data_IF_527609213681
#
_entry.id   IF_527609213681
#
_cell.length_a   1.000
_cell.length_b   1.000
_cell.length_c   1.000
_cell.angle_alpha   90.00
_cell.angle_beta   90.00
_cell.angle_gamma   90.00
#
_symmetry.space_group_name_H-M   'P 1'
#
loop_
_entity.id
_entity.type
_entity.pdbx_description
1 polymer ?
#
# COMPACT_ATOMS: atom_id res chain seq x y z
N UNK A 1 7.78 -20.08 7.40
CA UNK A 1 7.09 -19.44 6.01
C UNK A 1 7.65 -20.12 4.43
N UNK A 2 8.98 -19.95 4.67
CA UNK A 2 10.11 -20.41 3.04
C UNK A 2 9.66 -21.72 2.70
N UNK A 3 9.71 -23.19 3.54
CA UNK A 3 9.15 -24.10 3.22
C UNK A 3 7.98 -24.38 2.77
N UNK A 4 7.20 -23.07 3.65
CA UNK A 4 5.42 -23.27 3.40
C UNK A 4 5.20 -22.51 1.73
N UNK A 5 6.18 -22.06 1.56
CA UNK A 5 5.94 -20.97 0.09
C UNK A 5 6.61 -22.03 -1.07
N UNK A 6 7.53 -22.62 -0.27
CA UNK A 6 7.76 -23.94 -1.53
C UNK A 6 6.90 -24.92 -2.13
N UNK A 7 6.97 -25.35 -0.80
CA UNK A 7 5.70 -26.49 -1.02
C UNK A 7 4.58 -26.13 -1.87
N UNK A 8 3.89 -24.70 -1.29
CA UNK A 8 2.91 -23.98 -2.69
C UNK A 8 3.13 -23.98 -3.76
N UNK A 9 4.17 -23.33 -4.13
CA UNK A 9 4.17 -23.17 -5.55
C UNK A 9 4.56 -24.45 -6.03
N UNK A 10 5.23 -25.69 -5.77
CA UNK A 10 5.71 -26.67 -5.96
C UNK A 10 3.94 -27.06 -6.42
N UNK A 11 3.65 -27.22 -5.42
CA UNK A 11 1.95 -27.74 -5.69
C UNK A 11 0.84 -26.69 -6.63
N UNK A 12 1.19 -25.70 -6.81
CA UNK A 12 0.37 -25.22 -7.99
C UNK A 12 1.24 -25.40 -9.24
N UNK A 13 2.29 -25.44 -9.10
CA UNK A 13 2.95 -25.59 -10.75
C UNK A 13 2.36 -27.37 -11.25
N UNK A 14 2.67 -28.20 -10.08
CA UNK A 14 2.41 -29.19 -10.23
C UNK A 14 0.40 -29.92 -10.97
N UNK A 15 0.12 -28.97 -10.86
CA UNK A 15 -1.39 -29.27 -10.86
C UNK A 15 -1.55 -29.24 -11.72
N UNK A 16 -2.60 -30.18 -12.72
CA UNK A 16 -2.84 -30.23 -14.44
C UNK A 16 -4.24 -29.89 -14.83
N UNK A 17 -5.07 -29.47 -13.54
CA UNK A 17 -6.05 -28.63 -13.67
C UNK A 17 -5.90 -27.23 -14.29
N UNK A 18 -4.89 -26.76 -13.61
CA UNK A 18 -4.71 -25.21 -13.85
C UNK A 18 -4.50 -24.64 -14.90
N UNK A 19 -4.58 -24.02 -15.88
CA UNK A 19 -4.12 -23.41 -17.30
C UNK A 19 -3.39 -22.60 -16.60
N UNK A 20 -1.77 -22.22 -17.49
CA UNK A 20 -0.70 -21.65 -17.47
C UNK A 20 -0.79 -20.41 -16.13
N UNK A 21 -2.36 -19.31 -16.98
CA UNK A 21 -2.52 -18.59 -16.46
C UNK A 21 -2.97 -18.29 -15.49
N UNK A 22 -3.63 -19.16 -15.23
CA UNK A 22 -3.99 -19.70 -13.48
C UNK A 22 -3.40 -19.87 -12.55
N UNK A 23 -2.28 -20.80 -13.52
CA UNK A 23 -1.15 -21.60 -12.52
C UNK A 23 -0.12 -19.69 -11.78
N UNK A 24 0.03 -18.80 -12.73
CA UNK A 24 0.74 -17.53 -13.08
C UNK A 24 0.17 -16.39 -11.48
N UNK A 25 -1.31 -16.24 -11.77
CA UNK A 25 -2.52 -15.41 -10.92
C UNK A 25 -2.09 -16.13 -9.64
N UNK A 26 -2.00 -17.73 -9.31
CA UNK A 26 -1.99 -17.89 -8.19
C UNK A 26 -0.75 -18.06 -7.35
N UNK A 27 0.73 -18.18 -8.10
CA UNK A 27 1.98 -18.12 -7.73
C UNK A 27 2.00 -16.66 -7.27
N UNK A 28 1.84 -15.82 -8.26
CA UNK A 28 1.79 -13.98 -8.00
C UNK A 28 0.78 -13.89 -6.37
N UNK A 29 -0.08 -14.24 -6.24
CA UNK A 29 -1.20 -14.08 -4.54
C UNK A 29 -0.32 -14.65 -3.60
N UNK A 30 0.09 -15.99 -3.82
CA UNK A 30 1.21 -16.60 -2.81
C UNK A 30 2.66 -15.73 -2.77
N UNK A 31 3.04 -15.25 -3.52
CA UNK A 31 4.17 -14.52 -3.60
C UNK A 31 3.90 -13.16 -2.93
N UNK A 32 2.94 -12.49 -2.76
CA UNK A 32 2.29 -11.41 -2.56
C UNK A 32 2.51 -11.51 -0.82
N UNK A 33 2.36 -12.72 -0.47
CA UNK A 33 1.55 -13.20 1.06
C UNK A 33 3.40 -13.09 1.44
N UNK A 34 3.86 -14.09 0.96
CA UNK A 34 5.21 -14.71 1.36
C UNK A 34 6.79 -13.45 1.14
N UNK A 35 5.92 -12.20 0.40
CA UNK A 35 6.72 -11.20 0.61
C UNK A 35 7.08 -10.48 1.40
N UNK A 36 5.81 -10.11 2.01
CA UNK A 36 5.04 -9.79 3.10
C UNK A 36 5.33 -9.83 4.29
N UNK A 37 5.92 -11.43 4.25
CA UNK A 37 6.17 -12.05 5.64
C UNK A 37 8.09 -11.65 5.34
N UNK A 38 8.51 -11.93 4.36
CA UNK A 38 9.95 -11.68 4.35
C UNK A 38 9.97 -10.34 4.75
N UNK A 39 9.74 -9.76 4.46
CA UNK A 39 10.19 -8.17 5.22
C UNK A 39 9.59 -7.81 5.93
N UNK A 40 8.65 -8.32 7.07
CA UNK A 40 8.25 -8.14 8.06
C UNK A 40 8.65 -8.54 9.14
N UNK A 41 9.40 -9.81 8.46
CA UNK A 41 10.41 -10.66 9.61
C UNK A 41 11.61 -10.59 9.08
N UNK A 42 12.07 -9.82 8.28
CA UNK A 42 13.43 -9.61 7.84
C UNK A 42 14.24 -10.55 7.63
N UNK A 43 13.19 -12.00 6.70
CA UNK A 43 13.71 -13.21 6.66
C UNK A 43 14.00 -13.56 5.42
N UNK A 44 14.69 -14.85 4.63
CA UNK A 44 14.96 -15.07 3.72
C UNK A 44 15.86 -14.60 2.94
N UNK A 45 16.58 -14.88 1.56
CA UNK A 45 17.55 -14.50 0.37
C UNK A 45 17.01 -13.26 -0.20
N UNK A 46 18.32 -12.27 0.13
CA UNK A 46 17.92 -11.16 -0.62
C UNK A 46 18.06 -11.13 -2.32
N UNK A 47 17.98 -10.07 -2.98
CA UNK A 47 18.12 -10.29 -4.51
C UNK A 47 18.76 -9.15 -4.71
N UNK A 48 19.35 -8.51 -5.25
CA UNK A 48 19.96 -7.14 -6.16
C UNK A 48 18.68 -6.78 -6.95
N UNK A 49 18.12 -5.61 -6.77
CA UNK A 49 17.03 -4.85 -7.61
C UNK A 49 17.99 -4.66 -8.98
N UNK A 50 17.14 -4.78 -10.25
CA UNK A 50 17.95 -4.78 -11.40
C UNK A 50 17.70 -2.74 -11.49
N UNK A 51 16.93 -2.16 -11.03
CA UNK A 51 16.41 -0.64 -10.89
C UNK A 51 16.96 0.07 -10.59
N UNK A 52 17.50 -0.20 -9.16
CA UNK A 52 17.99 0.65 -8.57
C UNK A 52 19.62 0.17 -7.51
N UNK A 53 20.13 -1.36 -7.98
CA UNK A 53 21.15 -1.89 -7.86
C UNK A 53 21.27 -2.04 -5.93
N UNK A 54 20.23 -1.96 -5.49
CA UNK A 54 20.02 -2.40 -3.70
C UNK A 54 19.57 -3.64 -3.87
N UNK A 55 19.64 -4.33 -2.38
CA UNK A 55 19.39 -5.30 -2.07
C UNK A 55 18.35 -5.06 -1.54
N UNK A 56 16.86 -6.19 -1.64
CA UNK A 56 15.35 -6.18 -1.49
C UNK A 56 15.10 -7.11 -1.17
N UNK A 57 14.14 -7.59 -0.25
CA UNK A 57 13.72 -8.80 0.41
C UNK A 57 12.57 -9.39 -0.95
N UNK A 58 11.97 -8.23 -1.10
CA UNK A 58 10.55 -8.51 -2.19
C UNK A 58 10.73 -9.38 -2.88
N UNK A 59 10.04 -9.74 -3.78
CA UNK A 59 10.34 -10.89 -5.05
C UNK A 59 9.47 -9.80 -6.30
N UNK A 60 8.26 -9.58 -5.71
CA UNK A 60 7.35 -8.96 -6.96
C UNK A 60 7.51 -7.38 -6.82
N UNK A 61 8.48 -7.06 -6.17
CA UNK A 61 8.69 -5.59 -6.07
C UNK A 61 10.03 -5.30 -5.51
N UNK A 62 10.63 -4.24 -5.12
CA UNK A 62 11.54 -3.77 -4.70
C UNK A 62 11.12 -2.05 -3.56
N UNK A 63 11.24 -2.11 -2.31
CA UNK A 63 10.90 -1.41 -1.31
C UNK A 63 11.36 0.01 -1.43
N UNK A 64 12.81 -0.10 -1.77
CA UNK A 64 13.36 1.05 -2.20
C UNK A 64 12.92 1.65 -3.61
N UNK A 65 12.77 0.62 -4.71
CA UNK A 65 11.99 1.60 -5.66
C UNK A 65 10.58 2.77 -5.75
N UNK A 66 9.91 1.96 -4.74
CA UNK A 66 8.55 2.27 -4.24
C UNK A 66 8.70 3.61 -3.41
N UNK A 67 9.52 3.56 -2.22
CA UNK A 67 10.35 5.02 -1.54
C UNK A 67 10.35 5.70 -2.93
N UNK A 68 11.52 5.58 -3.41
CA UNK A 68 12.21 6.55 -4.60
C UNK A 68 10.85 7.67 -5.70
N UNK A 69 9.53 6.61 -5.69
CA UNK A 69 8.97 6.95 -6.56
C UNK A 69 7.67 7.76 -5.78
N UNK A 70 7.52 7.36 -4.70
CA UNK A 70 6.33 8.20 -3.53
C UNK A 70 7.74 9.24 -3.24
N UNK A 71 8.81 9.32 -2.88
CA UNK A 71 9.66 10.60 -2.91
C UNK A 71 9.76 11.56 -3.89
N UNK A 72 9.76 11.01 -5.46
CA UNK A 72 9.37 12.09 -6.38
C UNK A 72 8.31 12.48 -6.57
N UNK A 73 7.03 11.92 -5.88
CA UNK A 73 5.65 12.54 -6.30
C UNK A 73 5.28 13.56 -4.77
N UNK A 74 6.55 13.94 -3.73
CA UNK A 74 6.07 15.29 -2.48
C UNK A 74 5.64 15.79 -3.07
N UNK A 75 6.18 16.62 -4.35
CA UNK A 75 5.97 18.02 -4.99
C UNK A 75 4.37 18.24 -5.18
N UNK A 76 4.14 17.12 -5.88
CA UNK A 76 2.69 16.82 -6.94
C UNK A 76 1.41 16.82 -5.90
N UNK A 77 1.72 17.21 -4.46
CA UNK A 77 0.39 17.22 -3.64
C UNK A 77 0.36 17.52 -2.09
N UNK A 78 0.03 18.54 -1.77
CA UNK A 78 -0.25 19.14 -0.49
C UNK A 78 -1.43 18.84 0.04
N UNK A 79 -1.48 18.88 1.38
CA UNK A 79 -2.74 19.10 2.05
C UNK A 79 -3.36 20.54 2.92
N UNK A 80 -2.08 21.47 2.62
CA UNK A 80 -2.59 22.51 2.88
C UNK A 80 -1.80 22.73 4.44
N UNK A 81 -1.65 21.49 4.93
CA UNK A 81 -0.89 21.98 6.08
C UNK A 81 -0.08 20.81 6.83
N UNK A 82 1.31 21.58 6.66
CA UNK A 82 2.57 21.01 6.91
C UNK A 82 2.94 19.79 8.11
N UNK A 83 2.06 19.76 8.87
CA UNK A 83 2.52 18.99 10.15
C UNK A 83 1.93 17.48 9.57
N UNK A 84 0.53 18.04 8.60
CA UNK A 84 0.04 16.27 7.74
C UNK A 84 0.87 16.26 7.01
N UNK A 85 1.56 16.50 5.86
CA UNK A 85 2.45 16.82 4.98
C UNK A 85 3.58 15.76 5.60
N UNK A 86 4.42 16.59 6.34
CA UNK A 86 5.57 15.65 7.07
C UNK A 86 4.93 14.57 7.74
N UNK A 87 4.16 14.14 8.04
CA UNK A 87 3.78 13.00 8.96
C UNK A 87 3.64 11.89 7.80
N UNK A 88 2.94 12.24 6.70
CA UNK A 88 2.51 11.13 5.48
C UNK A 88 4.27 11.26 4.99
N UNK A 89 4.94 12.02 4.62
CA UNK A 89 6.17 11.98 4.02
C UNK A 89 6.96 10.88 4.76
N UNK A 90 6.64 11.30 6.04
CA UNK A 90 7.57 10.26 6.67
C UNK A 90 7.47 8.81 6.51
N UNK A 91 5.95 8.49 6.45
CA UNK A 91 5.48 7.47 6.15
C UNK A 91 6.05 6.69 5.38
N UNK A 92 5.81 7.37 4.00
CA UNK A 92 5.63 7.10 2.65
C UNK A 92 7.57 6.79 2.51
N UNK A 93 8.43 7.78 3.20
CA UNK A 93 10.11 7.05 3.02
C UNK A 93 10.20 5.69 4.17
N UNK A 94 9.16 5.01 4.76
CA UNK A 94 9.50 4.10 5.51
C UNK A 94 8.61 2.82 5.46
N UNK A 95 7.61 3.26 4.05
CA UNK A 95 6.71 2.21 3.59
C UNK A 95 7.77 0.97 2.89
N UNK A 96 6.77 -0.25 3.48
CA UNK A 96 8.00 -1.49 2.62
C UNK A 96 6.83 -2.44 2.23
N UNK A 97 5.44 -1.68 1.67
CA UNK A 97 4.45 -2.67 0.63
C UNK A 97 3.73 -1.51 0.02
N UNK A 98 3.25 -1.81 -1.50
CA UNK A 98 2.57 -0.88 -1.99
C UNK A 98 1.63 -0.94 -1.64
N UNK A 99 0.69 -2.27 -1.02
CA UNK A 99 -0.86 -1.86 -0.51
C UNK A 99 -0.85 -0.89 0.73
N UNK A 100 0.26 -0.94 1.56
CA UNK A 100 0.65 -0.16 3.03
C UNK A 100 1.11 1.40 2.57
N UNK A 101 0.89 1.87 2.06
CA UNK A 101 1.68 3.17 1.81
C UNK A 101 0.07 4.21 2.30
N UNK A 102 0.82 5.21 2.78
CA UNK A 102 -0.16 6.03 3.32
C UNK A 102 0.16 7.44 2.76
N UNK A 103 -0.85 8.50 1.99
CA UNK A 103 -0.97 9.14 0.42
C UNK A 103 -2.14 10.00 1.50
N UNK A 104 -1.96 11.16 1.02
CA UNK A 104 -3.07 12.34 0.93
C UNK A 104 -4.03 12.62 -0.03
N UNK A 105 -5.07 12.06 0.29
CA UNK A 105 -6.36 12.19 -0.60
C UNK A 105 -7.27 13.31 -1.15
N UNK A 106 -7.26 14.25 -2.23
CA UNK A 106 -7.67 14.92 -2.61
C UNK A 106 -9.34 14.89 -2.71
N UNK A 107 -10.12 16.10 -1.71
CA UNK A 107 -11.55 16.01 -1.47
C UNK A 107 -12.52 15.37 -2.74
N UNK A 108 -11.96 16.33 -3.92
CA UNK A 108 -12.33 15.89 -5.06
C UNK A 108 -12.54 14.37 -5.61
N UNK A 109 -11.18 13.01 -5.04
CA UNK A 109 -11.44 11.66 -5.30
C UNK A 109 -12.30 11.18 -4.61
N UNK A 110 -13.05 11.63 -3.88
CA UNK A 110 -14.53 10.95 -2.94
C UNK A 110 -15.58 11.30 -3.59
N UNK A 111 -16.82 10.38 -3.49
CA UNK A 111 -17.78 10.43 -4.38
C UNK A 111 -18.85 9.99 -3.55
N UNK A 112 -20.15 10.07 -3.75
CA UNK A 112 -21.25 9.54 -2.74
C UNK A 112 -20.68 9.48 -1.40
N UNK A 113 -20.13 10.85 -0.77
CA UNK A 113 -20.00 10.62 0.43
C UNK A 113 -21.34 10.76 1.28
N UNK A 114 -21.55 10.22 2.08
CA UNK A 114 -22.74 9.61 3.30
C UNK A 114 -23.13 9.80 4.43
N UNK A 115 -23.50 10.32 5.27
CA UNK A 115 -23.06 10.40 7.23
C UNK A 115 -24.18 8.59 6.74
N UNK A 116 -22.71 7.81 8.07
CA UNK A 116 -22.88 6.68 8.49
C UNK A 116 -24.14 6.73 9.71
N UNK A 117 -23.31 7.58 10.74
CA UNK A 117 -23.36 7.01 12.33
C UNK A 117 -22.23 8.58 12.89
N UNK A 118 -22.43 8.66 14.06
CA UNK A 118 -21.79 9.54 15.36
C UNK A 118 -21.53 8.52 16.44
N UNK A 119 -20.62 8.22 16.85
CA UNK A 119 -20.11 7.49 18.08
C UNK A 119 -18.70 7.63 18.40
N UNK A 120 -19.00 7.96 20.35
CA UNK A 120 -17.16 8.44 20.81
C UNK A 120 -17.10 10.13 20.43
N UNK A 121 -15.83 10.31 19.65
CA UNK A 121 -15.27 11.39 19.33
C UNK A 121 -15.24 11.79 17.56
N UNK A 122 -16.35 11.08 17.19
CA UNK A 122 -16.58 11.39 15.56
C UNK A 122 -17.34 11.03 14.37
N UNK A 123 -17.87 11.72 13.81
CA UNK A 123 -18.54 11.50 12.78
C UNK A 123 -18.19 10.33 11.78
N UNK A 124 -19.01 9.13 11.34
CA UNK A 124 -18.48 8.70 10.01
C UNK A 124 -19.46 8.34 9.36
N UNK A 125 -18.85 8.60 8.09
CA UNK A 125 -19.02 8.52 6.51
C UNK A 125 -18.57 7.30 6.08
N UNK A 126 -19.60 6.91 4.92
CA UNK A 126 -19.01 6.28 3.87
C UNK A 126 -18.81 6.88 2.46
N UNK A 127 -18.00 6.75 1.69
CA UNK A 127 -17.95 7.43 0.21
C UNK A 127 -16.93 6.38 -0.74
N UNK A 128 -17.26 6.65 -1.80
CA UNK A 128 -16.56 6.00 -2.83
C UNK A 128 -15.32 6.53 -3.21
N UNK A 129 -13.90 5.99 -3.24
CA UNK A 129 -12.68 6.42 -3.16
C UNK A 129 -12.51 6.42 -4.41
N UNK A 130 -12.66 7.40 -5.39
CA UNK A 130 -11.58 7.02 -6.92
C UNK A 130 -10.60 6.70 -7.01
N UNK A 131 -10.15 5.78 -7.96
CA UNK A 131 -8.65 5.01 -7.97
C UNK A 131 -8.17 4.10 -6.90
N UNK A 132 -8.79 4.66 -5.40
CA UNK A 132 -8.79 3.70 -4.33
C UNK A 132 -7.30 3.51 -4.43
N UNK A 133 -6.71 2.35 -3.07
CA UNK A 133 -5.49 2.20 -2.78
C UNK A 133 -4.75 1.72 -4.07
N UNK A 134 -2.94 1.94 -3.71
CA UNK A 134 -2.29 1.18 -4.39
C UNK A 134 -2.29 -0.50 -3.88
N UNK A 135 -2.38 -1.27 -5.16
CA UNK A 135 -2.28 -2.48 -5.27
C UNK A 135 -0.53 -3.20 -5.36
N UNK A 136 0.25 -2.93 -6.45
CA UNK A 136 0.85 -3.45 -6.73
C UNK A 136 1.70 -2.52 -7.41
N UNK A 137 3.15 -2.98 -7.25
CA UNK A 137 4.20 -2.02 -7.74
C UNK A 137 4.51 -2.63 -9.38
N UNK A 138 4.79 -1.71 -10.41
CA UNK A 138 4.94 -2.21 -12.15
C UNK A 138 6.15 -1.66 -12.23
N UNK A 139 6.89 -2.99 -12.03
CA UNK A 139 8.97 -3.06 -12.32
C UNK A 139 9.20 -2.31 -13.42
N UNK A 140 7.84 -2.38 -14.60
CA UNK A 140 8.52 -2.00 -15.89
C UNK A 140 8.45 -0.52 -16.15
N UNK A 141 7.26 -0.18 -15.52
CA UNK A 141 6.64 1.69 -16.15
C UNK A 141 7.15 2.36 -14.81
N UNK A 142 7.80 1.19 -13.74
CA UNK A 142 8.51 2.04 -12.53
C UNK A 142 7.49 2.69 -11.40
N UNK A 143 6.09 2.52 -11.39
CA UNK A 143 4.94 3.11 -11.06
C UNK A 143 3.95 2.16 -9.85
N UNK A 144 3.55 2.76 -9.11
CA UNK A 144 2.40 2.49 -8.08
C UNK A 144 0.96 2.12 -8.84
N UNK A 145 0.62 0.86 -9.41
CA UNK A 145 -0.97 0.32 -10.16
C UNK A 145 -2.12 0.68 -8.73
N UNK A 146 -2.81 1.21 -8.81
CA UNK A 146 -4.37 1.44 -8.16
C UNK A 146 -5.16 -0.04 -8.33
N UNK A 147 -6.12 -0.18 -7.56
CA UNK A 147 -6.46 -1.28 -7.31
C UNK A 147 -7.91 -0.74 -8.00
N UNK A 148 -8.42 0.61 -8.32
CA UNK A 148 -9.81 0.94 -8.99
C UNK A 148 -10.50 1.34 -8.12
N UNK A 149 -11.92 2.13 -8.10
CA UNK A 149 -12.94 2.44 -7.32
C UNK A 149 -13.25 1.54 -5.73
N UNK A 150 -13.01 2.25 -4.73
CA UNK A 150 -13.22 1.06 -3.59
C UNK A 150 -14.42 1.95 -2.96
N UNK A 151 -14.71 1.28 -1.89
CA UNK A 151 -15.85 1.64 -1.08
C UNK A 151 -15.04 1.76 0.44
N UNK A 152 -14.77 3.14 0.77
CA UNK A 152 -14.39 3.08 2.17
C UNK A 152 -15.12 3.84 3.37
N UNK A 153 -14.91 4.14 4.85
CA UNK A 153 -14.87 5.06 5.96
C UNK A 153 -14.67 5.79 6.01
N UNK A 154 -15.22 7.05 6.02
CA UNK A 154 -14.63 8.43 6.71
C UNK A 154 -14.40 8.61 8.12
N UNK A 155 -13.72 8.64 8.97
CA UNK A 155 -13.79 8.87 10.59
C UNK A 155 -13.52 10.33 9.98
N UNK A 156 -14.23 11.17 10.38
CA UNK A 156 -14.01 12.88 10.50
C UNK A 156 -13.25 13.31 11.97
N UNK A 157 -12.78 13.94 11.87
CA UNK A 157 -11.51 14.33 12.96
C UNK A 157 -12.07 15.46 13.34
N UNK A 158 -12.37 15.63 14.59
CA UNK A 158 -12.92 17.55 15.22
C UNK A 158 -11.72 18.45 15.23
N UNK A 159 -12.17 19.73 15.11
CA UNK A 159 -11.72 20.52 14.85
C UNK A 159 -10.17 20.97 15.09
N UNK A 160 -9.49 20.38 14.00
CA UNK A 160 -7.94 20.35 14.08
C UNK A 160 -7.09 21.49 13.60
N UNK A 161 -8.00 22.55 13.74
CA UNK A 161 -7.25 24.11 13.64
C UNK A 161 -7.22 24.26 15.23
N UNK A 162 -7.90 23.89 16.20
CA UNK A 162 -7.42 24.36 17.29
C UNK A 162 -6.76 22.70 18.71
N UNK A 163 -6.76 21.77 17.52
CA UNK A 163 -6.34 20.49 18.06
C UNK A 163 -4.49 20.75 18.37
N UNK A 164 -4.12 20.47 19.67
CA UNK A 164 -2.75 20.26 19.54
C UNK A 164 -2.40 19.48 18.68
N UNK A 165 -1.24 18.58 18.90
CA UNK A 165 -0.70 17.84 18.32
C UNK A 165 -1.02 16.44 18.86
N UNK A 166 -1.98 16.58 20.16
CA UNK A 166 -2.51 15.38 20.38
C UNK A 166 -3.54 14.22 19.66
N UNK A 167 -3.82 14.93 18.25
CA UNK A 167 -5.34 14.25 17.30
C UNK A 167 -4.15 12.81 16.82
N UNK A 168 -2.61 13.32 16.76
CA UNK A 168 -1.64 12.12 16.65
C UNK A 168 -1.49 11.01 17.65
N UNK A 169 -1.89 11.03 19.10
CA UNK A 169 -2.25 10.20 19.74
C UNK A 169 -3.32 8.91 19.78
N UNK A 170 -4.37 9.71 19.38
CA UNK A 170 -5.43 8.85 18.72
C UNK A 170 -5.45 7.18 18.46
#
# INVERSE_FOLDING_TARGET
MHKRYEFQEQFILADKLLTDDEKTEAINYITENYDRSKIFFNSGTKRICENCNQECLATLYCEYCVRNYLKANFKNWTSGNNDIDNLIQKCQLETRIPKMVVEWIPYNNLKNIKYLTKGGFSEIYTAGWIGGSYEKWNSNEQQLERFGTIAVILKKLENVENANQSWFEE
#
